data_IF_390588116296
#
_entry.id   IF_390588116296
#
_cell.length_a   1.000
_cell.length_b   1.000
_cell.length_c   1.000
_cell.angle_alpha   90.00
_cell.angle_beta   90.00
_cell.angle_gamma   90.00
#
_symmetry.space_group_name_H-M   'P 1'
#
loop_
_entity.id
_entity.type
_entity.pdbx_description
1 polymer ?
#
# COMPACT_ATOMS: atom_id res chain seq x y z
N UNK A 1 -6.68 -8.92 18.73
CA UNK A 1 -7.03 -8.07 19.57
C UNK A 1 -8.39 -8.10 18.89
N UNK A 2 -9.55 -7.70 19.78
CA UNK A 2 -11.00 -7.11 19.86
C UNK A 2 -11.18 -6.13 19.93
N UNK A 3 -11.27 -5.14 18.85
CA UNK A 3 -12.17 -3.81 19.57
C UNK A 3 -13.14 -3.16 19.18
N UNK A 4 -13.92 -2.39 20.29
CA UNK A 4 -15.41 -1.91 19.61
C UNK A 4 -15.58 -0.87 19.18
N UNK A 5 -15.63 -0.40 17.68
CA UNK A 5 -16.05 0.76 16.99
C UNK A 5 -17.56 0.98 16.57
N UNK A 6 -17.42 2.38 16.81
CA UNK A 6 -19.09 3.35 16.03
C UNK A 6 -18.42 3.44 15.00
N UNK A 7 -19.16 3.38 14.00
CA UNK A 7 -19.31 3.88 12.47
C UNK A 7 -20.79 4.57 12.31
N UNK A 8 -21.12 5.64 11.09
CA UNK A 8 -21.81 5.74 10.43
C UNK A 8 -22.58 4.43 9.53
N UNK A 9 -23.72 4.37 9.35
CA UNK A 9 -24.34 3.04 8.68
C UNK A 9 -23.87 3.24 7.64
N UNK A 10 -23.76 4.15 6.68
CA UNK A 10 -23.24 3.95 5.17
C UNK A 10 -21.51 3.33 5.11
N UNK A 11 -20.75 3.47 6.25
CA UNK A 11 -19.30 3.08 6.43
C UNK A 11 -19.53 1.83 6.53
N UNK A 12 -20.48 1.47 7.20
CA UNK A 12 -20.38 -0.10 7.44
C UNK A 12 -21.39 -0.72 5.97
N UNK A 13 -22.13 -0.22 5.65
CA UNK A 13 -22.37 -0.85 4.29
C UNK A 13 -21.30 -0.95 2.99
N UNK A 14 -20.82 0.35 3.20
CA UNK A 14 -19.59 0.58 2.66
C UNK A 14 -18.32 -0.93 2.70
N UNK A 15 -18.19 -1.54 3.76
CA UNK A 15 -17.38 -2.19 4.53
C UNK A 15 -17.98 -3.56 3.63
N UNK A 16 -19.47 -4.00 4.41
CA UNK A 16 -19.48 -5.18 3.73
C UNK A 16 -19.82 -5.18 2.07
N UNK A 17 -20.57 -3.96 1.45
CA UNK A 17 -19.98 -4.36 -0.23
C UNK A 17 -18.73 -4.52 -1.00
N UNK A 18 -17.81 -3.66 0.11
CA UNK A 18 -16.44 -4.06 -0.16
C UNK A 18 -16.01 -5.60 0.14
N UNK A 19 -16.18 -5.90 0.97
CA UNK A 19 -15.97 -7.42 1.55
C UNK A 19 -16.67 -8.61 0.50
N UNK A 20 -17.64 -7.89 0.30
CA UNK A 20 -18.42 -9.33 -0.60
C UNK A 20 -17.35 -8.93 -2.28
N UNK A 21 -17.93 -7.69 -2.68
CA UNK A 21 -17.33 -7.57 -4.01
C UNK A 21 -15.34 -8.55 -4.44
N UNK A 22 -14.65 -7.87 -3.52
CA UNK A 22 -13.16 -8.03 -3.18
C UNK A 22 -13.28 -9.40 -2.89
N UNK A 23 -14.18 -10.90 -2.34
CA UNK A 23 -13.75 -12.20 -1.88
C UNK A 23 -13.31 -11.58 -0.04
N UNK A 24 -13.49 -10.65 0.62
CA UNK A 24 -12.89 -10.79 2.09
C UNK A 24 -14.00 -11.75 2.94
N UNK A 25 -13.74 -12.76 3.80
CA UNK A 25 -14.45 -13.28 4.98
C UNK A 25 -14.79 -12.24 6.06
N UNK A 26 -14.38 -11.51 6.01
CA UNK A 26 -15.17 -10.37 7.16
C UNK A 26 -15.10 -8.96 7.07
N UNK A 27 -15.77 -8.59 7.49
CA UNK A 27 -15.62 -6.35 8.17
C UNK A 27 -13.99 -5.95 8.50
N UNK A 28 -13.96 -6.99 9.30
CA UNK A 28 -12.35 -6.78 9.83
C UNK A 28 -11.08 -7.19 8.93
N UNK A 29 -11.27 -8.02 8.07
CA UNK A 29 -10.56 -8.38 7.15
C UNK A 29 -9.91 -6.96 6.42
N UNK A 30 -11.25 -6.28 5.82
CA UNK A 30 -11.52 -4.99 5.19
C UNK A 30 -10.98 -3.86 6.10
N UNK A 31 -11.33 -3.97 7.26
CA UNK A 31 -10.63 -2.38 8.25
C UNK A 31 -9.26 -2.97 7.99
N UNK A 32 -8.93 -4.18 8.18
CA UNK A 32 -7.33 -4.48 8.22
C UNK A 32 -6.66 -4.04 7.19
N UNK A 33 -6.80 -3.94 5.66
CA UNK A 33 -6.66 -3.75 4.91
C UNK A 33 -6.81 -2.03 4.47
N UNK A 34 -7.68 -0.96 5.37
CA UNK A 34 -8.14 0.29 5.35
C UNK A 34 -6.86 0.73 6.49
N UNK A 35 -6.52 0.21 7.37
CA UNK A 35 -5.40 0.68 8.07
C UNK A 35 -4.05 0.17 7.77
N UNK A 36 -3.73 -0.45 6.68
CA UNK A 36 -2.57 -1.08 6.24
C UNK A 36 -2.24 0.27 4.82
N UNK A 37 -3.67 1.20 3.90
CA UNK A 37 -3.57 1.76 3.14
C UNK A 37 -2.86 3.23 4.18
N UNK A 38 -4.21 3.83 5.47
CA UNK A 38 -3.29 4.72 5.91
C UNK A 38 -2.26 5.19 6.21
N UNK A 39 -1.34 3.74 6.51
CA UNK A 39 0.05 3.50 7.17
C UNK A 39 0.63 4.25 6.03
N UNK A 40 0.54 3.44 4.64
CA UNK A 40 0.99 3.20 3.34
C UNK A 40 1.11 4.95 2.49
N UNK A 41 -0.42 5.71 2.92
CA UNK A 41 -0.30 7.09 2.56
C UNK A 41 0.16 7.95 3.28
N UNK A 42 0.81 7.88 4.54
CA UNK A 42 2.12 8.40 5.08
C UNK A 42 3.47 8.51 4.56
N UNK A 43 3.37 7.48 3.69
CA UNK A 43 5.14 6.65 3.25
C UNK A 43 5.20 7.83 2.35
N UNK A 44 4.41 8.30 1.68
CA UNK A 44 4.66 9.07 -0.10
C UNK A 44 6.10 10.02 -0.03
N UNK A 45 6.01 11.35 1.07
CA UNK A 45 7.40 12.05 1.50
C UNK A 45 8.35 11.34 1.26
N UNK A 46 8.24 10.09 2.44
CA UNK A 46 9.48 9.63 2.77
C UNK A 46 9.99 8.62 1.36
N UNK A 47 8.97 8.09 0.46
CA UNK A 47 9.76 7.41 -0.41
C UNK A 47 9.74 8.76 -1.87
N UNK A 48 9.40 9.72 -2.03
CA UNK A 48 9.83 10.84 -2.89
C UNK A 48 11.42 11.17 -1.83
N UNK A 49 11.55 11.30 -0.96
CA UNK A 49 12.58 11.63 -0.55
C UNK A 49 14.08 11.01 -0.83
N UNK A 50 13.90 9.31 -0.96
CA UNK A 50 14.57 7.96 -0.87
C UNK A 50 15.26 8.02 -1.83
N UNK A 51 13.94 8.34 -3.38
CA UNK A 51 14.19 8.90 -4.80
C UNK A 51 15.25 10.17 -4.87
N UNK A 52 14.92 10.90 -4.51
CA UNK A 52 15.96 12.38 -4.62
C UNK A 52 17.17 11.68 -4.38
N UNK A 53 17.53 11.29 -2.99
CA UNK A 53 19.00 10.82 -2.74
C UNK A 53 19.43 9.75 -3.30
N UNK A 54 18.42 8.94 -3.79
CA UNK A 54 19.58 7.47 -4.95
C UNK A 54 19.59 8.65 -6.21
N UNK A 55 18.65 8.93 -6.92
CA UNK A 55 19.29 9.92 -7.84
C UNK A 55 20.18 10.69 -7.60
N UNK A 56 20.78 11.48 -6.71
CA UNK A 56 21.50 12.89 -6.52
C UNK A 56 22.88 12.11 -6.08
N UNK A 57 22.66 10.68 -5.70
CA UNK A 57 23.92 10.16 -5.65
C UNK A 57 24.63 9.07 -6.77
N UNK A 58 23.85 9.31 -7.70
CA UNK A 58 24.26 8.49 -9.09
C UNK A 58 24.59 7.26 -9.33
N UNK A 59 23.31 6.43 -8.03
CA UNK A 59 23.04 4.82 -7.93
C UNK A 59 22.11 4.80 -9.20
N UNK A 60 21.08 5.55 -9.53
CA UNK A 60 20.37 4.96 -10.92
C UNK A 60 21.34 4.55 -11.65
N UNK A 61 22.61 5.52 -12.28
CA UNK A 61 23.08 4.77 -13.79
C UNK A 61 23.95 3.82 -12.96
N UNK A 62 24.71 3.92 -11.70
CA UNK A 62 25.30 2.79 -11.34
C UNK A 62 24.67 1.31 -11.94
N UNK A 63 23.66 1.17 -11.20
CA UNK A 63 22.74 0.46 -11.52
C UNK A 63 21.76 0.03 -12.80
N UNK A 64 21.60 0.37 -13.17
CA UNK A 64 20.93 0.92 -14.45
C UNK A 64 21.55 -0.33 -15.71
N UNK A 65 22.75 -0.63 -15.65
CA UNK A 65 23.29 -1.33 -16.37
C UNK A 65 23.12 -3.06 -15.97
N UNK A 66 23.03 -3.06 -14.56
CA UNK A 66 22.07 -4.76 -14.49
C UNK A 66 20.59 -5.07 -14.67
N UNK A 67 19.93 -3.94 -15.15
CA UNK A 67 18.15 -4.41 -15.27
C UNK A 67 18.17 -5.36 -16.46
N UNK A 68 18.89 -5.97 -17.37
CA UNK A 68 18.60 -6.79 -18.05
C UNK A 68 19.48 -7.75 -17.98
N UNK A 69 20.00 -8.45 -16.63
CA UNK A 69 20.50 -9.35 -16.47
C UNK A 69 20.10 -10.54 -16.58
N UNK A 70 20.16 -11.71 -17.22
CA UNK A 70 19.61 -12.87 -17.33
C UNK A 70 18.17 -12.83 -17.69
N UNK A 71 17.59 -11.64 -18.50
CA UNK A 71 16.45 -11.93 -19.39
C UNK A 71 16.89 -12.05 -21.02
N UNK A 72 16.26 -12.64 -21.61
CA UNK A 72 16.35 -13.40 -22.84
C UNK A 72 16.63 -12.44 -23.96
N UNK A 73 17.56 -12.05 -24.73
CA UNK A 73 17.25 -10.94 -25.66
C UNK A 73 16.16 -10.85 -26.59
#
# INVERSE_FOLDING_TARGET
MKVSVSLPNEDVDFLDQYAKKEGYESRSAVVHKAVRLLRASGLGAAYEEAWREWAAGGEDELWESTSADGLPS
#
